data_IF_644569185515
#
_entry.id   IF_644569185515
#
_cell.length_a   1.000
_cell.length_b   1.000
_cell.length_c   1.000
_cell.angle_alpha   90.00
_cell.angle_beta   90.00
_cell.angle_gamma   90.00
#
_symmetry.space_group_name_H-M   'P 1'
#
loop_
_entity.id
_entity.type
_entity.pdbx_description
1 polymer ?
#
# COMPACT_ATOMS: atom_id res chain seq x y z
N UNK A 1 9.21 -7.64 0.66
CA UNK A 1 8.57 -7.46 1.70
C UNK A 1 9.31 -7.05 2.92
N UNK A 2 10.89 -7.10 2.94
CA UNK A 2 11.75 -6.49 3.69
C UNK A 2 11.83 -4.90 3.41
N UNK A 3 11.39 -4.22 2.65
CA UNK A 3 11.53 -2.89 1.81
C UNK A 3 10.16 -2.45 2.71
N UNK A 4 8.93 -3.12 2.68
CA UNK A 4 7.81 -2.72 3.46
C UNK A 4 8.44 -2.37 4.87
N UNK A 5 8.65 -3.90 5.80
CA UNK A 5 8.85 -3.37 6.90
C UNK A 5 9.82 -2.76 7.67
N UNK A 6 10.65 -2.41 6.16
CA UNK A 6 11.87 -0.96 7.11
C UNK A 6 11.35 -0.06 6.75
N UNK A 7 10.64 0.37 6.16
CA UNK A 7 9.77 1.50 5.56
C UNK A 7 10.92 2.13 4.06
N UNK A 8 11.41 1.35 3.45
CA UNK A 8 12.03 1.44 2.41
C UNK A 8 11.01 1.26 0.98
N UNK A 9 10.28 2.02 1.21
CA UNK A 9 9.48 1.66 0.22
C UNK A 9 8.69 3.04 -0.60
N UNK A 10 8.95 3.47 -1.61
CA UNK A 10 8.15 4.62 -2.39
C UNK A 10 7.09 5.24 -2.15
N UNK A 11 6.17 4.86 -1.59
CA UNK A 11 4.83 5.16 -0.86
C UNK A 11 4.96 6.46 -0.39
N UNK A 12 4.07 7.75 -0.37
CA UNK A 12 3.88 8.91 0.16
C UNK A 12 3.77 9.01 1.20
N UNK A 13 3.61 8.31 2.31
CA UNK A 13 3.31 8.05 3.75
C UNK A 13 4.78 8.13 4.16
N UNK A 14 6.28 7.65 3.63
CA UNK A 14 7.48 7.37 3.76
C UNK A 14 8.60 8.78 3.09
N UNK A 15 7.58 8.78 1.67
CA UNK A 15 9.05 9.48 0.63
C UNK A 15 8.71 10.91 1.25
N UNK A 16 6.88 11.67 1.49
CA UNK A 16 6.74 13.17 1.61
C UNK A 16 6.93 13.60 3.29
N UNK A 17 7.50 12.61 4.08
CA UNK A 17 7.88 12.60 5.79
C UNK A 17 8.60 13.75 5.39
N UNK A 18 9.89 13.43 5.24
CA UNK A 18 11.18 13.81 4.76
C UNK A 18 11.20 15.62 3.66
N UNK A 19 11.89 16.48 4.24
CA UNK A 19 11.79 17.50 3.29
C UNK A 19 13.01 17.28 1.80
N UNK A 20 13.11 17.51 0.76
CA UNK A 20 14.17 17.31 -0.46
C UNK A 20 14.20 18.76 -0.82
N UNK A 21 15.11 18.78 -1.36
CA UNK A 21 15.80 20.15 -2.43
C UNK A 21 14.38 21.31 -3.09
N UNK A 22 13.38 20.32 -3.71
CA UNK A 22 12.71 21.28 -4.09
C UNK A 22 11.03 20.80 -3.84
N UNK A 23 11.22 20.02 -2.41
CA UNK A 23 9.74 20.16 -1.30
C UNK A 23 10.17 20.45 -0.16
N UNK A 24 9.01 21.13 0.71
CA UNK A 24 8.77 21.00 2.22
C UNK A 24 8.32 19.28 2.32
N UNK A 25 8.77 18.87 3.67
CA UNK A 25 7.92 18.01 4.57
C UNK A 25 6.32 18.31 4.52
N UNK A 26 5.61 17.21 4.14
CA UNK A 26 4.15 17.45 3.84
C UNK A 26 3.55 16.74 5.05
N UNK A 27 2.54 17.43 5.70
CA UNK A 27 1.90 16.92 6.87
C UNK A 27 0.85 15.24 6.47
N UNK A 28 1.05 14.38 7.37
CA UNK A 28 0.27 12.99 7.04
C UNK A 28 -0.72 12.97 5.93
N UNK A 29 -1.99 13.78 6.68
CA UNK A 29 -3.03 13.57 5.93
C UNK A 29 -3.49 14.41 4.95
N UNK A 30 -2.07 14.89 4.58
CA UNK A 30 -1.59 15.56 3.02
C UNK A 30 -0.96 14.99 2.00
N UNK A 31 -0.67 13.48 2.47
CA UNK A 31 0.29 12.61 1.51
C UNK A 31 -0.60 11.73 0.83
N UNK A 32 -1.27 12.31 0.22
CA UNK A 32 -2.85 11.32 -0.89
C UNK A 32 -2.17 10.62 -1.33
N UNK A 33 -2.83 9.49 -1.74
CA UNK A 33 -2.56 8.53 -2.88
C UNK A 33 -2.54 8.77 -4.33
N UNK A 34 -1.45 8.43 -4.64
CA UNK A 34 -1.08 9.47 -6.32
C UNK A 34 -1.89 9.06 -7.21
N UNK A 35 -3.14 7.72 -6.93
CA UNK A 35 -3.78 7.56 -7.63
C UNK A 35 -5.07 7.77 -7.66
N UNK A 36 -5.71 7.30 -6.39
CA UNK A 36 -7.35 7.92 -6.21
C UNK A 36 -7.48 9.61 -5.17
N UNK A 37 -6.03 10.13 -4.84
CA UNK A 37 -5.99 11.46 -4.39
C UNK A 37 -7.10 11.87 -3.42
N UNK A 38 -7.36 10.60 -2.88
CA UNK A 38 -8.45 10.97 -1.54
C UNK A 38 -7.86 10.62 -0.44
N UNK A 39 -7.64 9.01 -0.29
CA UNK A 39 -6.50 8.80 1.16
C UNK A 39 -5.37 9.20 1.14
N UNK A 40 -4.88 8.75 2.26
CA UNK A 40 -3.25 8.60 2.48
C UNK A 40 -2.53 7.35 2.54
N UNK A 41 -2.08 7.87 1.42
CA UNK A 41 -0.73 6.82 0.68
C UNK A 41 -0.24 6.59 1.82
N UNK A 42 -0.70 4.89 2.22
CA UNK A 42 0.16 4.41 3.25
C UNK A 42 0.33 2.70 2.81
N UNK A 43 0.70 2.03 3.40
CA UNK A 43 0.79 0.49 3.36
C UNK A 43 0.03 -0.21 3.18
N UNK A 44 -1.59 -0.18 4.05
CA UNK A 44 -2.62 -0.27 4.55
C UNK A 44 -3.20 0.10 3.36
N UNK A 45 -3.41 1.35 2.84
CA UNK A 45 -4.53 1.77 1.59
C UNK A 45 -3.87 1.14 0.49
N UNK A 46 -2.31 1.61 -0.02
CA UNK A 46 -2.24 0.76 -1.42
C UNK A 46 -2.17 -0.46 -1.77
N UNK A 47 -2.00 -1.37 -0.45
CA UNK A 47 -1.86 -2.65 -0.51
C UNK A 47 -3.41 -2.90 -0.66
N UNK A 48 -4.71 -2.65 0.35
CA UNK A 48 -5.34 -3.40 0.77
C UNK A 48 -6.92 -2.63 0.15
N UNK A 49 -7.05 -0.82 0.03
CA UNK A 49 -8.04 -0.58 -0.31
C UNK A 49 -8.05 0.37 -1.75
N UNK A 50 -6.85 0.85 -2.22
CA UNK A 50 -7.12 1.64 -3.33
C UNK A 50 -7.56 0.88 -4.77
N UNK A 51 -9.18 1.07 -5.24
CA UNK A 51 -9.27 0.73 -5.80
C UNK A 51 -9.68 1.78 -7.57
N UNK A 52 -8.75 2.94 -7.04
CA UNK A 52 -8.79 3.61 -8.31
C UNK A 52 -7.66 3.24 -9.83
N UNK A 53 -6.83 2.02 -9.45
CA UNK A 53 -6.18 1.51 -10.80
C UNK A 53 -6.24 -0.34 -11.01
N UNK A 54 -6.68 0.22 -12.13
CA UNK A 54 -7.31 -1.58 -12.16
C UNK A 54 -6.50 -3.10 -12.00
N UNK A 55 -5.07 -2.55 -12.44
CA UNK A 55 -3.78 -3.75 -11.71
C UNK A 55 -3.98 -4.17 -10.27
N UNK A 56 -4.27 -2.83 -9.59
CA UNK A 56 -4.17 -3.07 -8.00
C UNK A 56 -5.64 -4.19 -7.62
N UNK A 57 -6.21 -3.58 -7.98
CA UNK A 57 -7.88 -4.33 -8.19
C UNK A 57 -7.30 -5.91 -8.35
N UNK A 58 -6.91 -6.64 -9.43
CA UNK A 58 -6.78 -7.70 -10.16
C UNK A 58 -5.35 -8.57 -9.66
N UNK A 59 -4.66 -7.58 -8.47
CA UNK A 59 -3.48 -8.13 -7.57
C UNK A 59 -4.17 -8.83 -6.31
N UNK A 60 -4.90 -7.98 -5.44
CA UNK A 60 -5.54 -8.04 -4.57
C UNK A 60 -7.06 -9.56 -4.71
N UNK A 61 -6.98 -9.60 -5.93
CA UNK A 61 -8.48 -10.61 -6.55
C UNK A 61 -7.60 -12.12 -6.42
N UNK A 62 -6.13 -11.63 -7.13
CA UNK A 62 -5.08 -12.99 -7.00
C UNK A 62 -4.96 -13.22 -5.73
N UNK A 63 -4.45 -12.29 -4.59
CA UNK A 63 -4.26 -12.87 -3.66
C UNK A 63 -5.16 -13.69 -2.97
N UNK A 64 -6.27 -12.68 -2.62
CA UNK A 64 -7.47 -13.57 -1.89
C UNK A 64 -7.84 -14.64 -2.51
N UNK A 65 -7.72 -15.20 -3.95
CA UNK A 65 -8.06 -16.73 -4.13
C UNK A 65 -6.93 -17.79 -4.09
N UNK A 66 -6.06 -17.42 -3.69
CA UNK A 66 -5.05 -18.16 -3.78
C UNK A 66 -5.14 -18.53 -2.07
N UNK A 67 -5.09 -17.05 -1.01
CA UNK A 67 -5.66 -17.10 0.11
C UNK A 67 -6.89 -17.84 0.66
N UNK A 68 -7.71 -17.87 0.09
CA UNK A 68 -8.67 -18.40 0.37
C UNK A 68 -8.95 -20.22 0.39
N UNK A 69 -8.16 -20.83 -0.23
CA UNK A 69 -7.42 -22.12 -0.51
C UNK A 69 -7.09 -22.24 0.62
N UNK A 70 -5.94 -21.85 1.58
CA UNK A 70 -4.92 -21.50 2.49
C UNK A 70 -5.96 -21.72 3.48
N UNK A 71 -6.68 -20.78 3.74
CA UNK A 71 -7.78 -20.73 5.36
C UNK A 71 -9.04 -19.73 4.80
N UNK A 72 -9.93 -20.73 4.41
CA UNK A 72 -11.46 -20.32 3.81
C UNK A 72 -12.09 -19.31 4.74
N UNK A 73 -11.55 -19.01 6.16
CA UNK A 73 -12.09 -17.90 7.30
C UNK A 73 -11.62 -16.66 6.76
N UNK A 74 -10.76 -17.02 5.86
CA UNK A 74 -9.90 -15.11 5.77
C UNK A 74 -10.71 -14.01 5.08
N UNK A 75 -11.70 -14.47 3.98
CA UNK A 75 -12.82 -13.54 3.69
C UNK A 75 -13.36 -12.99 4.85
N UNK A 76 -13.95 -13.97 5.84
CA UNK A 76 -14.50 -13.02 6.83
C UNK A 76 -14.00 -12.00 7.68
N UNK A 77 -12.50 -12.76 7.96
CA UNK A 77 -11.94 -12.09 8.76
C UNK A 77 -11.79 -11.02 8.21
N UNK A 78 -11.27 -10.31 6.84
CA UNK A 78 -11.37 -8.80 6.01
C UNK A 78 -12.09 -8.90 6.24
N UNK A 79 -13.78 -8.85 6.21
CA UNK A 79 -14.97 -7.96 6.63
C UNK A 79 -14.92 -7.72 8.00
N UNK A 80 -14.59 -7.91 8.80
CA UNK A 80 -14.70 -8.16 9.99
C UNK A 80 -13.52 -7.06 10.74
N UNK A 81 -12.66 -6.73 10.22
CA UNK A 81 -11.30 -5.76 10.77
C UNK A 81 -11.05 -4.76 9.76
N UNK A 82 -9.59 -4.00 10.09
CA UNK A 82 -9.19 -2.42 9.44
C UNK A 82 -8.53 -3.63 8.20
N UNK A 83 -8.18 -2.23 7.08
CA UNK A 83 -6.95 -3.18 6.38
C UNK A 83 -5.50 -3.08 6.96
N UNK A 84 -5.39 -2.01 8.24
CA UNK A 84 -4.11 -2.51 8.79
C UNK A 84 -4.31 -3.70 9.03
N UNK A 85 -5.23 -4.29 10.61
CA UNK A 85 -5.60 -5.76 10.96
C UNK A 85 -4.91 -6.67 10.05
N UNK A 86 -5.64 -6.39 9.02
CA UNK A 86 -5.63 -7.45 7.85
C UNK A 86 -4.60 -7.87 7.07
N UNK A 87 -3.55 -6.70 7.12
CA UNK A 87 -2.16 -6.72 6.85
C UNK A 87 -1.64 -7.44 7.58
N UNK A 88 -1.77 -7.64 8.90
CA UNK A 88 -0.87 -7.83 9.96
C UNK A 88 -1.38 -9.30 10.39
N UNK A 89 -2.33 -9.86 9.76
CA UNK A 89 -2.86 -10.87 9.59
C UNK A 89 -2.17 -11.70 8.52
N UNK A 90 -2.01 -10.94 7.12
CA UNK A 90 -1.45 -11.69 6.20
C UNK A 90 0.21 -11.47 6.41
N UNK A 91 0.64 -10.61 6.83
CA UNK A 91 1.92 -10.69 7.14
C UNK A 91 2.69 -11.72 8.26
N UNK A 92 1.65 -12.31 9.15
CA UNK A 92 1.88 -13.49 10.25
C UNK A 92 1.24 -14.76 9.78
N UNK A 93 0.94 -14.85 8.38
CA UNK A 93 0.38 -16.39 7.74
C UNK A 93 1.86 -16.89 7.11
N UNK A 94 2.60 -18.32 7.72
CA UNK A 94 3.49 -18.51 7.45
C UNK A 94 3.64 -19.45 6.10
N UNK A 95 2.31 -19.56 5.78
CA UNK A 95 1.42 -20.45 4.95
C UNK A 95 1.23 -19.38 3.21
N UNK A 96 1.30 -17.78 3.56
CA UNK A 96 0.74 -17.07 2.64
C UNK A 96 2.41 -16.46 2.50
N UNK A 97 3.36 -16.53 3.21
CA UNK A 97 4.17 -15.59 2.90
C UNK A 97 5.09 -15.36 1.60
N UNK A 98 5.28 -16.75 0.79
CA UNK A 98 5.54 -16.18 -0.23
C UNK A 98 4.68 -15.30 -1.55
N UNK A 99 3.13 -15.24 -0.72
CA UNK A 99 2.36 -15.09 -2.07
C UNK A 99 2.33 -13.64 -1.30
N UNK A 100 2.25 -13.31 -0.29
CA UNK A 100 2.46 -11.82 0.13
C UNK A 100 3.37 -11.27 0.20
N UNK A 101 4.54 -12.06 -0.10
CA UNK A 101 5.81 -11.12 -0.64
C UNK A 101 5.92 -10.94 -1.72
N UNK A 102 5.43 -11.58 -2.81
CA UNK A 102 4.90 -11.58 -4.26
C UNK A 102 4.09 -10.45 -4.60
N UNK A 103 2.88 -10.29 -3.61
CA UNK A 103 2.05 -9.37 -4.02
C UNK A 103 2.35 -7.52 -3.81
N UNK A 104 2.84 -8.08 -2.28
CA UNK A 104 3.36 -6.73 -1.74
C UNK A 104 4.55 -6.11 -2.83
N UNK A 105 5.29 -7.02 -3.64
CA UNK A 105 6.53 -6.42 -4.50
C UNK A 105 5.86 -5.98 -6.03
N UNK A 106 5.17 -6.60 -6.33
CA UNK A 106 3.89 -6.08 -7.22
C UNK A 106 3.58 -4.89 -6.64
N UNK A 107 2.94 -4.68 -6.40
CA UNK A 107 2.15 -3.53 -5.99
C UNK A 107 3.36 -2.54 -5.50
N UNK A 108 4.09 -2.83 -4.95
CA UNK A 108 5.12 -1.68 -4.81
C UNK A 108 5.75 -1.13 -6.28
N UNK A 109 5.75 -1.83 -7.28
CA UNK A 109 6.15 -1.81 -8.41
C UNK A 109 4.90 -0.91 -9.15
N UNK A 110 3.24 -1.42 -9.16
CA UNK A 110 2.74 -0.22 -9.83
C UNK A 110 2.78 1.17 -9.57
N UNK A 111 3.28 1.34 -7.97
CA UNK A 111 3.56 2.54 -7.48
C UNK A 111 5.04 3.25 -7.94
N UNK A 112 5.51 2.56 -8.15
CA UNK A 112 6.72 3.02 -9.02
C UNK A 112 6.60 3.51 -9.91
N UNK A 113 6.08 2.87 -10.78
CA UNK A 113 5.47 3.53 -12.30
C UNK A 113 4.65 4.75 -12.30
N UNK A 114 4.22 5.61 -11.47
CA UNK A 114 3.28 6.19 -11.22
C UNK A 114 4.30 7.59 -10.42
N UNK A 115 3.98 8.92 -10.97
CA UNK A 115 4.63 10.29 -10.40
C UNK A 115 3.92 9.99 -9.09
N UNK A 116 4.53 10.39 -7.70
CA UNK A 116 3.88 10.90 -6.78
C UNK A 116 3.24 12.07 -6.93
N UNK A 117 1.78 11.89 -6.13
CA UNK A 117 1.33 13.28 -5.79
C UNK A 117 1.67 13.91 -4.93
N UNK A 118 2.21 15.32 -5.15
CA UNK A 118 2.66 16.00 -3.95
C UNK A 118 1.73 17.90 -4.39
N UNK A 119 0.91 18.35 -3.27
CA UNK A 119 0.06 19.53 -3.27
C UNK A 119 1.06 20.77 -3.58
N UNK A 120 0.79 21.62 -4.41
CA UNK A 120 1.76 23.08 -5.08
C UNK A 120 2.09 23.93 -3.73
N UNK A 121 1.22 23.95 -2.83
CA UNK A 121 2.11 24.66 -1.27
C UNK A 121 3.31 24.26 -0.82
N UNK A 122 4.00 22.90 -1.07
CA UNK A 122 4.46 22.34 -0.70
C UNK A 122 6.10 22.27 -1.21
N UNK A 123 5.73 22.26 -2.77
CA UNK A 123 6.96 22.70 -3.81
C UNK A 123 7.56 23.85 -3.55
N UNK A 124 8.93 23.81 -3.53
CA UNK A 124 9.80 25.06 -3.11
C UNK A 124 10.33 25.32 -5.14
N UNK A 125 10.30 26.07 -5.43
CA UNK A 125 10.99 26.69 -6.65
C UNK A 125 12.49 26.64 -7.11
#
# INVERSE_FOLDING_TARGET
MTRLLLGDHNLSVERLRYPSRYRSAVPRDLRLCRFCRAEVEDEAHALLDCDAHARLRDLREELMQVAAKVDPGLYARRAGCTSLDFLIILLRSRALVHNVARFIYQVLNVYDGEPRFVPLVFRVP
#
